data_IF_480476584320
#
_entry.id   IF_480476584320
#
_cell.length_a   1.000
_cell.length_b   1.000
_cell.length_c   1.000
_cell.angle_alpha   90.00
_cell.angle_beta   90.00
_cell.angle_gamma   90.00
#
_symmetry.space_group_name_H-M   'P 1'
#
loop_
_entity.id
_entity.type
_entity.pdbx_description
1 polymer ?
#
# COMPACT_ATOMS: atom_id res chain seq x y z
N UNK A 1 3.07 -5.78 -23.74
CA UNK A 1 2.59 -4.64 -24.26
C UNK A 1 2.04 -3.99 -23.13
N UNK A 2 3.25 -2.93 -22.28
CA UNK A 2 2.23 -2.04 -20.89
C UNK A 2 1.02 -1.69 -21.58
N UNK A 3 -0.44 -1.33 -21.24
CA UNK A 3 -1.25 -0.46 -21.17
C UNK A 3 -1.09 0.71 -21.05
N UNK A 4 -1.09 1.63 -22.30
CA UNK A 4 -0.71 2.77 -22.32
C UNK A 4 -1.87 3.59 -21.48
N UNK A 5 -1.34 4.45 -20.37
CA UNK A 5 -1.72 5.63 -19.48
C UNK A 5 -3.15 6.37 -20.02
N UNK A 6 -4.10 6.56 -19.22
CA UNK A 6 -5.26 7.44 -19.57
C UNK A 6 -4.48 9.06 -19.36
N UNK A 7 -4.94 10.20 -19.97
CA UNK A 7 -4.66 11.26 -19.80
C UNK A 7 -5.94 11.67 -18.94
N UNK A 8 -6.07 13.11 -18.58
CA UNK A 8 -7.15 13.58 -18.16
C UNK A 8 -6.43 15.30 -18.11
N UNK A 9 -7.32 15.64 -18.75
CA UNK A 9 -6.92 17.45 -19.05
C UNK A 9 -8.08 18.18 -18.34
N UNK A 10 -6.94 18.99 -17.21
CA UNK A 10 -8.04 20.02 -16.74
C UNK A 10 -7.96 21.46 -17.45
N UNK A 11 -8.53 21.86 -17.86
CA UNK A 11 -8.98 23.17 -18.92
C UNK A 11 -9.18 23.37 -20.05
N UNK A 12 -10.64 23.89 -20.37
CA UNK A 12 -11.33 24.23 -21.34
C UNK A 12 -11.00 23.64 -22.73
N UNK A 13 -11.52 23.26 -23.49
CA UNK A 13 -12.24 23.02 -24.77
C UNK A 13 -10.99 22.80 -26.12
N UNK A 14 -11.52 22.06 -26.50
CA UNK A 14 -11.96 22.22 -27.94
C UNK A 14 -10.85 22.42 -29.30
N UNK A 15 -10.57 21.66 -29.73
CA UNK A 15 -9.41 21.49 -30.89
C UNK A 15 -8.16 20.86 -30.80
N UNK A 16 -7.64 19.72 -30.55
CA UNK A 16 -6.40 18.87 -31.12
C UNK A 16 -6.74 18.53 -32.72
N UNK A 17 -6.56 20.24 -33.19
CA UNK A 17 -5.91 19.94 -34.88
C UNK A 17 -4.55 19.31 -34.87
N UNK A 18 -4.41 17.90 -35.11
CA UNK A 18 -3.69 17.55 -36.32
C UNK A 18 -2.45 17.93 -36.41
N UNK A 19 -1.34 16.49 -35.33
CA UNK A 19 -0.13 16.15 -35.82
C UNK A 19 -0.67 14.98 -36.10
N UNK A 20 -0.93 14.49 -37.80
CA UNK A 20 -1.67 13.50 -38.06
C UNK A 20 -0.94 12.43 -38.49
N UNK A 21 0.76 12.24 -37.86
CA UNK A 21 1.06 10.84 -38.68
C UNK A 21 1.68 9.58 -37.61
N UNK A 22 2.46 10.02 -36.18
CA UNK A 22 2.25 9.33 -35.59
C UNK A 22 1.24 9.10 -34.28
N UNK A 23 0.49 9.79 -34.27
CA UNK A 23 -0.82 9.74 -33.79
C UNK A 23 -2.06 8.77 -33.64
N UNK A 24 -2.15 7.99 -34.70
CA UNK A 24 -3.29 7.48 -35.45
C UNK A 24 -3.51 5.93 -34.26
N UNK A 25 -1.92 5.61 -34.12
CA UNK A 25 -1.86 3.29 -33.84
C UNK A 25 -1.22 4.54 -31.98
N UNK A 26 -1.38 4.77 -31.54
CA UNK A 26 -1.71 5.11 -29.84
C UNK A 26 -2.51 5.89 -29.77
N UNK A 27 -3.16 6.66 -30.45
CA UNK A 27 -5.00 7.01 -29.93
C UNK A 27 -5.98 6.27 -29.80
N UNK A 28 -5.93 5.15 -30.57
CA UNK A 28 -7.01 4.04 -29.78
C UNK A 28 -6.92 3.19 -29.02
N UNK A 29 -6.35 3.71 -27.74
CA UNK A 29 -5.60 3.34 -26.44
C UNK A 29 -5.97 3.79 -25.60
N UNK A 30 -6.18 5.36 -25.65
CA UNK A 30 -5.66 6.09 -24.25
C UNK A 30 -7.22 6.60 -24.73
N UNK A 31 -7.94 6.46 -23.29
CA UNK A 31 -9.02 7.38 -22.72
C UNK A 31 -8.92 9.03 -21.95
N UNK A 32 -9.12 10.06 -22.71
CA UNK A 32 -9.22 11.22 -22.02
C UNK A 32 -10.30 11.92 -21.99
N UNK A 33 -9.92 12.62 -21.09
CA UNK A 33 -11.40 13.17 -20.14
C UNK A 33 -10.85 14.68 -20.30
N UNK A 34 -11.61 15.58 -20.05
CA UNK A 34 -11.34 17.21 -20.23
C UNK A 34 -12.59 17.69 -19.20
N UNK A 35 -11.99 18.35 -18.59
CA UNK A 35 -12.94 19.28 -17.55
C UNK A 35 -12.20 20.49 -17.90
N UNK A 36 -13.68 21.23 -17.98
CA UNK A 36 -13.76 22.93 -18.04
C UNK A 36 -14.43 23.38 -16.88
N UNK A 37 -13.88 24.57 -17.14
CA UNK A 37 -15.03 25.95 -16.30
C UNK A 37 -14.30 25.28 -15.19
N UNK A 38 -13.29 25.51 -14.39
CA UNK A 38 -13.09 24.96 -12.75
C UNK A 38 -12.47 26.20 -12.34
N UNK A 39 -13.32 27.21 -11.40
CA UNK A 39 -13.24 28.23 -10.79
C UNK A 39 -12.48 28.41 -9.38
N UNK A 40 -11.89 26.77 -8.58
CA UNK A 40 -11.15 26.82 -8.17
C UNK A 40 -9.99 25.94 -8.15
N UNK A 41 -9.00 26.51 -7.42
CA UNK A 41 -7.44 25.94 -8.20
C UNK A 41 -7.63 24.14 -7.24
N UNK A 42 -9.34 23.53 -7.19
CA UNK A 42 -9.42 22.30 -6.70
C UNK A 42 -9.63 21.83 -7.51
N UNK A 43 -9.56 20.46 -7.76
CA UNK A 43 -10.54 19.66 -8.75
C UNK A 43 -10.64 17.76 -8.42
N UNK A 44 -11.59 17.57 -7.88
CA UNK A 44 -11.87 16.25 -7.37
C UNK A 44 -11.88 14.83 -8.09
N UNK A 45 -11.26 14.05 -8.94
CA UNK A 45 -11.39 13.11 -9.82
C UNK A 45 -11.41 11.73 -9.12
N UNK A 46 -12.30 11.18 -9.85
CA UNK A 46 -12.12 9.34 -9.10
C UNK A 46 -11.66 8.90 -10.73
N UNK A 47 -10.04 8.03 -9.70
CA UNK A 47 -9.17 7.19 -10.69
C UNK A 47 -9.80 6.31 -10.46
N UNK A 48 -9.06 5.03 -11.77
CA UNK A 48 -9.30 3.51 -11.57
C UNK A 48 -7.95 3.22 -11.15
N UNK A 49 -8.06 1.66 -10.60
CA UNK A 49 -6.96 1.52 -10.06
C UNK A 49 -6.28 0.62 -11.49
N UNK A 50 -4.76 0.28 -11.18
CA UNK A 50 -3.86 -0.21 -12.00
C UNK A 50 -3.99 0.42 -13.34
N UNK A 51 -3.83 2.09 -13.24
CA UNK A 51 -4.05 3.09 -14.29
C UNK A 51 -2.56 3.74 -14.21
N UNK A 52 -1.83 4.43 -15.31
CA UNK A 52 -1.44 5.87 -15.20
C UNK A 52 -2.18 7.09 -15.45
N UNK A 53 -2.28 7.79 -14.95
CA UNK A 53 -2.61 8.95 -15.63
C UNK A 53 -1.40 10.36 -16.11
N UNK A 54 -2.07 10.99 -17.08
CA UNK A 54 -0.82 12.40 -17.35
C UNK A 54 -2.21 13.31 -16.57
N UNK A 55 -1.86 14.46 -16.38
CA UNK A 55 -2.79 15.50 -16.15
C UNK A 55 -2.20 16.39 -16.40
N UNK A 56 -2.41 17.20 -17.26
CA UNK A 56 -2.31 18.71 -17.98
C UNK A 56 -3.22 19.82 -17.80
N UNK A 57 -2.35 21.19 -17.65
CA UNK A 57 -3.39 22.25 -17.01
C UNK A 57 -3.01 23.05 -18.05
N UNK A 58 -4.39 24.08 -18.91
CA UNK A 58 -4.34 24.97 -20.10
C UNK A 58 -4.90 26.43 -18.83
N UNK A 59 -4.74 27.48 -18.80
CA UNK A 59 -5.20 28.40 -18.03
C UNK A 59 -5.94 28.98 -19.69
N UNK A 60 -6.98 29.50 -19.02
CA UNK A 60 -7.91 30.28 -20.18
C UNK A 60 -8.92 31.30 -19.81
N UNK A 61 -8.77 32.43 -20.36
CA UNK A 61 -9.64 34.10 -20.20
C UNK A 61 -10.66 34.29 -21.50
N UNK A 62 -10.94 35.51 -21.46
CA UNK A 62 -11.78 35.89 -22.83
C UNK A 62 -10.67 36.42 -23.73
N UNK A 63 -9.70 36.36 -23.75
CA UNK A 63 -9.00 36.99 -24.54
C UNK A 63 -8.02 35.98 -25.43
N UNK A 64 -8.34 34.56 -24.47
CA UNK A 64 -7.08 33.49 -25.69
C UNK A 64 -7.14 32.24 -24.47
N UNK A 65 -6.47 31.32 -24.69
CA UNK A 65 -6.14 30.11 -23.72
C UNK A 65 -4.29 29.99 -23.53
N UNK A 66 -3.40 29.36 -22.62
CA UNK A 66 -2.86 29.29 -22.37
C UNK A 66 -1.76 28.19 -23.12
N UNK A 67 -0.53 27.72 -23.22
CA UNK A 67 0.09 26.94 -23.91
C UNK A 67 -0.63 25.35 -22.46
N UNK A 68 -0.03 24.32 -23.37
CA UNK A 68 -0.50 22.94 -22.23
C UNK A 68 1.04 22.92 -21.33
N UNK A 69 0.71 22.88 -19.79
CA UNK A 69 1.82 22.61 -19.15
C UNK A 69 2.41 21.09 -19.35
N UNK A 70 3.99 21.28 -18.93
CA UNK A 70 3.99 19.72 -18.81
C UNK A 70 3.11 18.83 -17.80
N UNK A 71 3.16 17.42 -18.15
CA UNK A 71 2.45 16.59 -17.63
C UNK A 71 2.96 16.16 -16.39
N UNK A 72 2.20 16.07 -15.49
CA UNK A 72 1.99 15.54 -13.99
C UNK A 72 1.45 13.85 -14.45
N UNK A 73 2.35 13.06 -13.59
CA UNK A 73 2.23 11.69 -13.65
C UNK A 73 1.24 11.35 -12.35
N UNK A 74 0.09 10.83 -12.48
CA UNK A 74 -0.12 9.86 -11.36
C UNK A 74 -0.20 8.79 -11.48
N UNK A 75 0.24 7.81 -10.89
CA UNK A 75 -0.04 6.38 -11.55
C UNK A 75 -1.22 5.83 -10.10
N UNK A 76 -2.01 5.34 -10.39
CA UNK A 76 -2.79 4.08 -9.64
C UNK A 76 -2.27 2.55 -9.74
N UNK A 77 -1.25 2.51 -10.39
CA UNK A 77 -0.91 1.05 -9.67
C UNK A 77 -0.06 0.84 -8.38
N UNK A 78 0.14 0.12 -8.34
CA UNK A 78 0.26 -0.60 -6.75
C UNK A 78 -0.96 -0.17 -5.98
N UNK A 79 -0.48 -0.41 -4.88
CA UNK A 79 -1.68 -0.40 -3.96
C UNK A 79 -0.72 0.76 -2.97
N UNK A 80 -1.76 2.05 -2.76
CA UNK A 80 -1.37 3.14 -1.55
C UNK A 80 -2.33 2.83 -0.61
N UNK A 81 -2.00 3.16 0.75
CA UNK A 81 -2.69 3.30 1.80
C UNK A 81 -1.53 3.81 2.67
N UNK A 82 -2.11 5.11 4.09
CA UNK A 82 -1.59 5.32 4.83
C UNK A 82 -2.12 4.59 6.51
N UNK A 83 -1.73 4.99 7.64
CA UNK A 83 -1.69 4.86 8.72
C UNK A 83 -2.52 5.40 9.26
N UNK A 84 -3.46 4.49 9.85
CA UNK A 84 -4.88 5.35 10.33
C UNK A 84 -4.65 5.59 11.61
N UNK A 85 -4.19 7.04 12.28
CA UNK A 85 -3.41 7.69 13.52
C UNK A 85 -4.65 7.41 14.08
N UNK A 86 -5.59 7.58 14.21
CA UNK A 86 -6.97 7.29 14.75
C UNK A 86 -6.99 6.46 15.64
N UNK A 87 -6.35 5.45 14.52
CA UNK A 87 -6.29 3.63 15.52
C UNK A 87 -5.00 3.24 16.03
N UNK A 88 -4.10 4.40 16.06
CA UNK A 88 -2.94 4.17 16.99
C UNK A 88 -2.81 3.84 18.18
N UNK A 89 -2.41 2.69 18.99
CA UNK A 89 -2.38 2.73 20.70
C UNK A 89 -1.24 4.10 20.86
N UNK A 90 -1.85 4.63 22.14
CA UNK A 90 -1.27 5.97 22.55
C UNK A 90 -0.12 5.95 22.71
N UNK A 91 0.76 4.94 23.39
CA UNK A 91 2.32 4.49 23.34
C UNK A 91 3.38 4.77 21.83
N UNK A 92 2.23 4.40 20.53
CA UNK A 92 2.98 4.59 19.41
C UNK A 92 2.88 5.88 18.93
N UNK A 93 3.93 6.16 18.11
CA UNK A 93 4.04 7.82 17.67
C UNK A 93 4.59 7.86 15.99
N UNK A 94 3.47 8.23 15.32
CA UNK A 94 3.21 8.00 14.04
C UNK A 94 3.70 9.25 12.90
N UNK A 95 4.03 9.27 12.22
CA UNK A 95 5.05 10.36 11.58
C UNK A 95 3.86 11.34 10.92
N UNK A 96 3.86 12.83 10.50
CA UNK A 96 2.95 13.47 9.68
C UNK A 96 2.64 12.71 8.93
N UNK A 97 3.49 12.38 7.79
CA UNK A 97 3.18 11.35 6.30
C UNK A 97 2.62 10.23 6.72
N UNK A 98 2.43 9.86 8.19
CA UNK A 98 1.25 8.83 8.13
C UNK A 98 1.97 7.21 7.57
N UNK A 99 3.46 7.31 7.51
CA UNK A 99 4.26 6.36 6.94
C UNK A 99 5.39 5.28 7.85
N UNK A 100 5.64 5.88 9.41
CA UNK A 100 6.46 5.14 10.05
C UNK A 100 5.51 5.29 11.46
N UNK A 101 5.76 4.16 11.91
CA UNK A 101 5.20 4.03 13.12
C UNK A 101 6.47 3.44 14.34
N UNK A 102 7.06 4.14 14.93
CA UNK A 102 7.75 4.41 16.22
C UNK A 102 6.91 4.09 17.95
N UNK A 103 7.52 3.36 18.44
CA UNK A 103 7.44 2.47 19.62
C UNK A 103 8.77 3.30 20.67
N UNK A 104 8.74 4.59 21.21
CA UNK A 104 10.07 4.79 22.52
C UNK A 104 10.68 3.86 23.12
N UNK A 105 11.54 4.30 23.10
CA UNK A 105 12.18 3.13 24.52
C UNK A 105 11.46 3.56 26.04
N UNK A 106 11.13 4.90 25.91
CA UNK A 106 10.44 5.11 27.27
C UNK A 106 9.11 5.38 28.00
N UNK A 107 8.37 4.43 26.76
CA UNK A 107 7.04 4.42 26.51
C UNK A 107 6.61 3.60 27.78
N UNK A 108 5.85 3.63 28.24
CA UNK A 108 4.85 2.48 29.26
C UNK A 108 3.54 2.01 28.45
N UNK A 109 3.42 1.25 28.29
CA UNK A 109 2.42 0.35 27.61
C UNK A 109 1.95 -1.49 28.63
N UNK A 110 0.57 -1.79 27.98
CA UNK A 110 -0.12 -3.07 28.51
C UNK A 110 -0.13 -3.82 27.18
N UNK A 111 -0.41 -4.60 27.35
CA UNK A 111 -0.66 -5.09 25.85
C UNK A 111 0.16 -5.16 24.33
N UNK A 112 -0.08 -4.95 23.27
CA UNK A 112 0.61 -4.99 22.05
C UNK A 112 0.16 -3.56 21.50
N UNK A 113 1.12 -2.64 21.33
CA UNK A 113 0.92 -1.81 20.84
C UNK A 113 0.71 -1.50 18.98
N UNK A 114 -0.42 -1.07 19.02
CA UNK A 114 -0.92 -1.73 17.24
C UNK A 114 -1.36 -0.42 17.05
N UNK A 115 -0.91 -0.36 15.22
CA UNK A 115 -1.74 0.46 14.15
C UNK A 115 -2.46 -0.35 13.05
N UNK A 116 -3.59 0.56 12.39
CA UNK A 116 -4.11 -0.01 11.17
C UNK A 116 -3.79 1.01 10.27
N UNK A 117 -3.31 0.31 9.23
CA UNK A 117 -3.66 1.29 7.34
C UNK A 117 -4.97 1.45 7.41
N UNK A 118 -5.07 1.98 6.10
CA UNK A 118 -6.29 2.06 5.46
C UNK A 118 -6.70 0.83 5.13
N UNK A 119 -8.26 0.83 4.98
CA UNK A 119 -9.19 -0.77 4.46
C UNK A 119 -8.84 -0.67 3.28
N UNK A 120 -8.34 -1.74 2.85
CA UNK A 120 -7.93 -2.61 1.87
C UNK A 120 -9.27 -3.56 0.96
N UNK A 121 -9.85 -2.70 -0.04
CA UNK A 121 -10.87 -3.65 -0.75
C UNK A 121 -10.75 -5.18 -1.20
N UNK A 122 -11.96 -6.06 -0.85
CA UNK A 122 -12.02 -7.15 -0.76
C UNK A 122 -12.01 -7.89 -1.88
N UNK A 123 -11.15 -7.30 -3.02
CA UNK A 123 -10.90 -7.58 -4.43
C UNK A 123 -9.58 -7.73 -4.74
N UNK A 124 -9.04 -8.18 -5.80
CA UNK A 124 -7.85 -7.74 -6.66
C UNK A 124 -5.99 -8.46 -5.67
N UNK A 125 -5.33 -7.96 -5.73
CA UNK A 125 -3.89 -7.88 -5.39
C UNK A 125 -3.69 -6.65 -4.70
N UNK A 126 -3.33 -6.81 -3.45
CA UNK A 126 -2.31 -5.90 -2.53
C UNK A 126 -1.12 -6.40 -2.05
N UNK A 127 -0.30 -5.48 -2.56
CA UNK A 127 1.30 -5.41 -2.29
C UNK A 127 1.52 -4.58 -1.52
N UNK A 128 2.28 -4.17 -0.68
CA UNK A 128 3.10 -3.43 -0.05
C UNK A 128 4.20 -4.29 0.96
N UNK A 129 5.05 -2.90 1.37
CA UNK A 129 6.34 -3.35 2.19
C UNK A 129 6.44 -2.71 3.46
N UNK A 130 7.46 -3.08 4.34
CA UNK A 130 7.45 -2.90 5.65
C UNK A 130 9.22 -2.80 6.10
N UNK A 131 9.95 -1.54 5.81
CA UNK A 131 11.18 -1.73 6.48
C UNK A 131 11.51 -2.23 8.00
N UNK A 132 11.78 -3.08 8.56
CA UNK A 132 11.75 -3.27 9.71
C UNK A 132 13.27 -3.55 10.73
N UNK A 133 14.42 -2.76 10.15
CA UNK A 133 15.97 -3.00 10.63
C UNK A 133 15.74 -2.47 11.77
N UNK A 134 15.12 -1.60 12.17
CA UNK A 134 14.72 -0.54 13.14
C UNK A 134 14.30 -0.94 13.94
N UNK A 135 13.37 -2.31 13.87
CA UNK A 135 12.49 -3.04 15.35
C UNK A 135 13.26 -4.33 15.62
N UNK A 136 13.05 -4.49 16.92
CA UNK A 136 13.41 -6.03 16.83
C UNK A 136 12.29 -6.98 17.49
N UNK A 137 11.05 -6.20 17.59
CA UNK A 137 10.14 -7.57 17.62
C UNK A 137 8.60 -6.58 17.35
N UNK A 138 7.66 -7.32 16.63
CA UNK A 138 6.60 -7.09 15.66
C UNK A 138 5.96 -7.71 15.21
N UNK A 139 4.77 -7.53 14.99
CA UNK A 139 3.89 -8.47 14.20
C UNK A 139 3.32 -7.23 13.01
N UNK A 140 3.46 -8.14 12.03
CA UNK A 140 2.78 -7.54 10.80
C UNK A 140 2.19 -8.38 9.95
N UNK A 141 0.74 -8.23 9.22
CA UNK A 141 -0.06 -8.38 8.71
C UNK A 141 -1.19 -7.97 8.35
N UNK A 142 -2.39 -8.43 8.21
CA UNK A 142 -4.05 -7.98 8.21
C UNK A 142 -5.15 -8.38 9.28
N UNK A 143 -5.76 -7.32 8.88
CA UNK A 143 -6.83 -7.89 9.93
C UNK A 143 -8.15 -7.26 9.16
N UNK A 144 -9.52 -8.61 9.18
CA UNK A 144 -10.81 -8.05 9.09
C UNK A 144 -11.44 -6.90 9.78
N UNK A 145 -12.04 -5.62 8.75
CA UNK A 145 -12.78 -4.43 9.21
C UNK A 145 -13.67 -4.90 10.72
N UNK A 146 -14.05 -6.24 10.68
CA UNK A 146 -14.86 -6.25 11.79
C UNK A 146 -14.03 -6.19 12.99
N UNK A 147 -12.68 -7.30 13.06
CA UNK A 147 -11.90 -7.16 14.46
C UNK A 147 -11.66 -6.61 15.49
N UNK A 148 -11.76 -7.00 16.78
CA UNK A 148 -11.99 -5.72 17.94
C UNK A 148 -10.58 -5.28 17.85
N UNK A 149 -10.17 -4.04 18.26
CA UNK A 149 -9.00 -3.37 18.54
C UNK A 149 -8.89 -3.56 20.10
N UNK A 150 -9.47 -4.19 20.76
CA UNK A 150 -8.71 -5.24 21.94
C UNK A 150 -8.40 -6.61 21.78
N UNK A 151 -8.56 -6.71 20.51
CA UNK A 151 -7.51 -8.07 20.19
C UNK A 151 -6.01 -8.26 19.92
N UNK A 152 -5.54 -8.99 20.39
CA UNK A 152 -4.21 -9.27 19.82
C UNK A 152 -4.07 -9.59 18.21
N UNK A 153 -3.31 -8.89 17.57
CA UNK A 153 -2.75 -9.21 16.15
C UNK A 153 -2.74 -10.66 16.04
N UNK A 154 -3.40 -11.85 15.11
CA UNK A 154 -2.61 -12.97 15.02
C UNK A 154 -3.55 -14.44 16.46
N UNK A 155 -3.74 -13.29 16.79
CA UNK A 155 -4.65 -14.67 18.11
C UNK A 155 -6.35 -14.74 18.20
N UNK A 156 -6.67 -13.95 17.16
CA UNK A 156 -7.69 -14.28 16.86
C UNK A 156 -7.86 -14.68 15.41
N UNK A 157 -9.14 -15.17 15.21
CA UNK A 157 -10.07 -15.39 13.87
C UNK A 157 -9.94 -14.75 12.71
N UNK A 158 -9.66 -13.35 13.06
CA UNK A 158 -9.92 -12.38 11.92
C UNK A 158 -8.64 -12.21 11.39
N UNK A 159 -7.58 -11.73 12.18
CA UNK A 159 -6.27 -11.47 11.98
C UNK A 159 -5.20 -12.62 11.68
N UNK A 160 -4.36 -12.22 10.60
CA UNK A 160 -3.57 -13.33 10.20
C UNK A 160 -1.67 -12.31 10.25
N UNK A 161 -1.05 -12.55 10.87
CA UNK A 161 0.40 -12.25 10.74
C UNK A 161 1.38 -12.92 10.98
N UNK A 162 2.68 -12.08 10.82
CA UNK A 162 4.27 -12.64 10.88
C UNK A 162 4.20 -12.31 11.85
N UNK A 163 4.87 -12.73 13.14
CA UNK A 163 5.33 -11.97 14.30
C UNK A 163 6.69 -12.60 14.43
N UNK A 164 7.82 -11.21 14.57
CA UNK A 164 9.27 -11.70 14.82
C UNK A 164 9.85 -11.43 16.13
N UNK A 165 10.08 -11.92 16.77
CA UNK A 165 11.06 -12.02 18.24
C UNK A 165 12.42 -12.43 18.34
N UNK A 166 13.36 -11.56 19.20
CA UNK A 166 14.83 -11.79 18.79
C UNK A 166 14.47 -13.05 19.81
N UNK A 167 15.85 -13.87 20.33
CA UNK A 167 16.11 -14.88 21.35
C UNK A 167 17.63 -14.25 20.99
N UNK A 168 17.94 -14.87 21.94
CA UNK A 168 19.73 -14.75 22.52
C UNK A 168 21.12 -14.83 21.56
N UNK A 169 20.83 -15.23 20.42
CA UNK A 169 22.16 -15.36 19.15
C UNK A 169 21.29 -14.81 18.11
N UNK A 170 19.68 -14.62 17.95
CA UNK A 170 18.87 -14.33 16.36
C UNK A 170 17.79 -13.58 16.66
N UNK A 171 16.41 -13.72 15.29
CA UNK A 171 15.59 -14.28 15.33
C UNK A 171 14.72 -15.08 15.19
N UNK A 172 13.38 -15.17 15.51
CA UNK A 172 12.40 -16.23 15.85
C UNK A 172 11.26 -15.56 14.94
N UNK A 173 11.07 -15.95 14.09
CA UNK A 173 9.79 -15.69 12.89
C UNK A 173 8.79 -16.84 13.37
N UNK A 174 7.51 -16.50 13.58
CA UNK A 174 6.29 -17.45 13.43
C UNK A 174 5.09 -16.41 12.64
N UNK A 175 4.17 -17.38 11.89
CA UNK A 175 2.93 -16.88 11.16
C UNK A 175 1.86 -17.02 12.73
N UNK A 176 1.49 -16.37 12.98
CA UNK A 176 0.01 -16.63 13.72
C UNK A 176 -1.27 -16.06 13.06
N UNK A 177 -2.27 -17.13 13.60
CA UNK A 177 -3.67 -17.27 13.38
C UNK A 177 -4.48 -17.85 14.29
N UNK A 178 -5.43 -17.53 14.98
CA UNK A 178 -7.01 -17.92 15.92
C UNK A 178 -5.56 -18.23 17.17
N UNK A 179 -4.84 -18.25 17.79
CA UNK A 179 -3.12 -18.10 18.49
C UNK A 179 -3.18 -19.28 17.64
N UNK A 180 -2.67 -19.91 16.61
CA UNK A 180 -1.98 -21.22 16.65
C UNK A 180 -0.47 -20.42 15.90
N UNK A 181 0.53 -20.87 15.95
CA UNK A 181 1.83 -20.46 15.63
C UNK A 181 2.47 -21.57 14.49
N UNK A 182 2.92 -21.08 13.74
CA UNK A 182 3.76 -21.77 12.63
C UNK A 182 5.33 -21.06 12.89
N UNK A 183 6.17 -22.09 13.02
CA UNK A 183 7.38 -21.44 12.65
C UNK A 183 7.62 -21.15 11.33
N UNK A 184 8.42 -19.92 11.28
CA UNK A 184 8.84 -19.78 9.56
C UNK A 184 10.09 -19.78 9.63
N UNK A 185 11.05 -20.50 8.78
CA UNK A 185 12.40 -20.82 8.61
C UNK A 185 13.04 -19.23 7.85
N UNK A 186 13.37 -18.84 8.59
CA UNK A 186 14.69 -17.02 8.00
C UNK A 186 15.56 -17.75 8.17
N UNK A 187 16.91 -17.87 6.82
CA UNK A 187 18.23 -18.10 6.97
C UNK A 187 18.78 -16.61 7.06
N UNK A 188 18.18 -15.57 6.98
CA UNK A 188 18.85 -14.11 7.10
C UNK A 188 17.90 -12.99 7.30
N UNK A 189 17.91 -12.35 8.32
CA UNK A 189 16.68 -11.41 8.69
C UNK A 189 16.85 -10.75 7.83
N UNK A 190 15.48 -10.17 7.45
CA UNK A 190 15.35 -9.50 5.80
C UNK A 190 15.48 -7.55 6.97
N UNK A 191 15.77 -7.05 6.08
CA UNK A 191 15.47 -5.30 6.66
C UNK A 191 14.56 -4.88 5.83
N UNK A 192 13.66 -5.45 5.07
CA UNK A 192 12.61 -5.59 4.43
C UNK A 192 11.45 -6.50 4.24
N UNK A 193 9.92 -7.13 4.58
CA UNK A 193 9.53 -7.87 4.53
C UNK A 193 8.22 -7.29 3.31
N UNK A 194 7.85 -7.86 2.42
CA UNK A 194 6.90 -7.37 1.74
C UNK A 194 5.32 -8.47 1.84
N UNK A 195 4.65 -8.02 1.76
CA UNK A 195 3.21 -8.79 1.87
C UNK A 195 2.48 -8.39 1.03
N UNK A 196 1.93 -9.45 0.61
CA UNK A 196 0.75 -9.86 -0.62
C UNK A 196 -0.59 -10.59 0.24
N UNK A 197 -1.45 -9.66 -0.19
CA UNK A 197 -2.61 -10.31 -0.06
C UNK A 197 -3.59 -10.33 -1.54
N UNK A 198 -3.74 -12.13 -1.86
CA UNK A 198 -4.42 -12.13 -3.33
C UNK A 198 -5.70 -12.65 -2.81
N UNK A 199 -6.65 -11.73 -2.96
CA UNK A 199 -8.38 -12.07 -2.73
C UNK A 199 -8.49 -12.91 -4.26
N UNK A 200 -7.92 -12.86 -5.11
CA UNK A 200 -8.83 -13.53 -6.39
C UNK A 200 -7.37 -15.17 -5.72
N UNK A 201 -6.83 -15.14 -5.71
CA UNK A 201 -5.50 -16.40 -5.57
C UNK A 201 -6.22 -17.00 -4.01
N UNK A 202 -7.33 -15.93 -2.95
CA UNK A 202 -7.00 -16.81 -1.76
C UNK A 202 -5.74 -17.52 -1.20
N UNK A 203 -4.47 -16.10 -1.34
CA UNK A 203 -3.26 -16.21 -0.55
C UNK A 203 -2.87 -15.25 -0.26
N UNK A 204 -2.45 -15.33 1.47
CA UNK A 204 -1.58 -14.61 1.87
C UNK A 204 -0.51 -14.76 1.73
N UNK A 205 1.18 -14.07 1.59
CA UNK A 205 2.37 -14.36 1.26
C UNK A 205 2.93 -13.04 1.86
N UNK A 206 4.12 -14.09 3.04
CA UNK A 206 5.24 -12.79 3.29
C UNK A 206 6.54 -13.34 2.69
N UNK A 207 7.42 -12.43 1.87
CA UNK A 207 8.58 -11.84 1.16
C UNK A 207 9.73 -11.37 1.70
N UNK A 208 10.53 -11.83 1.62
CA UNK A 208 12.14 -10.92 2.02
C UNK A 208 12.54 -10.43 0.70
N UNK A 209 12.15 -9.02 0.47
CA UNK A 209 11.52 -8.02 -0.20
C UNK A 209 12.87 -7.55 -1.25
N UNK A 210 14.33 -7.74 -0.03
CA UNK A 210 15.59 -7.75 -0.96
C UNK A 210 16.18 -8.57 -2.02
N UNK A 211 15.58 -9.92 -1.46
CA UNK A 211 16.01 -10.78 -2.13
C UNK A 211 14.75 -11.97 -3.26
N UNK A 212 13.40 -10.81 -3.08
CA UNK A 212 12.69 -11.67 -3.32
C UNK A 212 11.84 -13.17 -3.51
N UNK A 213 12.12 -13.77 -2.11
CA UNK A 213 12.38 -15.09 -1.57
C UNK A 213 10.53 -15.04 -0.61
N UNK A 214 9.98 -16.01 -0.51
CA UNK A 214 8.81 -16.14 0.14
C UNK A 214 9.47 -16.91 0.99
N UNK A 215 9.20 -16.03 2.35
CA UNK A 215 9.44 -16.52 3.33
C UNK A 215 7.98 -17.55 4.00
N UNK A 216 6.72 -16.94 3.79
CA UNK A 216 6.11 -17.73 4.13
C UNK A 216 4.54 -17.61 3.39
N UNK A 217 3.93 -18.51 2.89
CA UNK A 217 2.44 -18.41 2.66
C UNK A 217 1.61 -19.39 3.00
N UNK A 218 0.20 -19.11 2.75
CA UNK A 218 -0.86 -19.60 3.88
C UNK A 218 -2.23 -19.32 2.20
N UNK A 219 -3.06 -20.38 2.18
CA UNK A 219 -4.27 -20.58 1.15
C UNK A 219 -5.51 -20.28 2.66
N UNK A 220 -5.78 -19.11 1.81
CA UNK A 220 -7.23 -19.14 2.67
C UNK A 220 -8.24 -17.80 1.92
N UNK A 221 -9.63 -18.48 1.81
CA UNK A 221 -10.68 -17.68 0.89
C UNK A 221 -10.85 -16.53 1.81
N UNK A 222 -9.92 -15.31 1.78
CA UNK A 222 -10.73 -14.00 2.08
C UNK A 222 -11.73 -13.39 1.55
N UNK A 223 -12.80 -13.15 2.98
CA UNK A 223 -13.73 -12.88 2.18
C UNK A 223 -14.38 -11.32 2.35
N UNK A 224 -13.50 -10.56 3.32
CA UNK A 224 -14.30 -9.29 4.10
C UNK A 224 -13.03 -8.76 4.10
N UNK A 225 -13.13 -7.36 3.73
CA UNK A 225 -11.75 -6.40 3.34
C UNK A 225 -11.15 -5.95 4.44
N UNK A 226 -9.91 -5.97 4.38
CA UNK A 226 -9.05 -5.88 5.64
C UNK A 226 -8.10 -4.69 5.37
N UNK A 227 -7.89 -4.04 6.91
CA UNK A 227 -6.90 -3.78 7.14
C UNK A 227 -5.58 -4.05 7.25
N UNK A 228 -4.08 -3.41 6.23
CA UNK A 228 -2.86 -3.89 7.37
C UNK A 228 -3.08 -3.30 8.32
N UNK A 229 -2.24 -4.32 9.37
CA UNK A 229 -1.97 -4.11 10.41
C UNK A 229 -0.49 -4.14 11.14
N UNK A 230 -0.15 -3.26 12.18
CA UNK A 230 1.40 -3.37 12.19
C UNK A 230 1.01 -2.87 13.98
N UNK A 231 2.08 -3.87 14.91
CA UNK A 231 1.93 -4.05 16.26
C UNK A 231 3.47 -3.63 16.89
N UNK A 232 3.78 -3.49 17.49
CA UNK A 232 5.62 -3.10 18.38
C UNK A 232 5.53 -3.73 19.45
N UNK A 233 6.64 -4.29 19.81
CA UNK A 233 6.12 -5.06 21.41
C UNK A 233 7.47 -5.12 22.34
N UNK A 234 8.95 -4.42 21.22
CA UNK A 234 9.36 -3.28 21.59
C UNK A 234 9.86 -2.00 21.27
N UNK A 235 10.61 -1.25 21.69
CA UNK A 235 11.23 -0.18 21.56
C UNK A 235 11.86 0.32 19.61
N UNK A 236 11.27 0.39 18.95
CA UNK A 236 11.72 0.30 17.71
C UNK A 236 11.43 1.19 16.68
N UNK A 237 11.36 1.15 15.14
CA UNK A 237 10.17 1.78 14.46
C UNK A 237 10.69 0.55 13.13
N UNK A 238 8.93 1.27 12.40
CA UNK A 238 8.85 0.33 11.20
C UNK A 238 8.41 1.61 10.11
N UNK A 239 8.85 1.48 9.00
CA UNK A 239 8.53 2.18 7.57
C UNK A 239 7.72 1.51 7.15
N UNK A 240 6.33 1.95 6.44
CA UNK A 240 5.72 1.14 5.54
C UNK A 240 6.09 2.33 4.13
N UNK A 241 6.02 1.50 3.08
CA UNK A 241 6.33 1.77 2.36
C UNK A 241 5.18 1.16 1.01
N UNK A 242 4.45 2.29 0.25
CA UNK A 242 3.45 1.72 -0.63
C UNK A 242 3.51 2.35 -1.96
N UNK A 243 2.26 2.25 -2.95
CA UNK A 243 2.13 2.74 -4.14
C UNK A 243 3.08 2.35 -5.04
N UNK A 244 3.96 0.72 -5.10
CA UNK A 244 4.47 0.33 -6.04
C UNK A 244 3.86 -1.01 -6.65
N UNK A 245 4.66 -1.06 -8.31
CA UNK A 245 3.88 -2.02 -8.83
C UNK A 245 4.54 -3.50 -8.31
N UNK A 246 3.62 -4.47 -8.45
CA UNK A 246 3.78 -5.63 -7.88
C UNK A 246 5.30 -6.24 -8.41
N UNK A 247 6.70 -6.37 -7.64
CA UNK A 247 7.61 -6.49 -8.42
C UNK A 247 7.37 -8.19 -9.16
N UNK A 248 8.73 -8.31 -10.28
CA UNK A 248 8.26 -9.27 -10.66
C UNK A 248 8.34 -10.74 -10.14
N UNK A 249 8.97 -11.20 -8.69
CA UNK A 249 9.03 -12.40 -7.67
C UNK A 249 7.75 -12.31 -7.04
N UNK A 250 6.84 -11.47 -7.05
CA UNK A 250 5.25 -11.63 -7.08
C UNK A 250 4.57 -11.70 -7.75
N UNK A 251 4.68 -10.91 -9.16
CA UNK A 251 3.80 -11.94 -10.29
C UNK A 251 3.72 -13.02 -10.15
N UNK A 252 4.76 -14.05 -10.02
CA UNK A 252 4.34 -15.30 -10.29
C UNK A 252 4.75 -16.38 -9.23
N UNK A 253 4.25 -15.87 -8.15
CA UNK A 253 3.79 -16.80 -6.95
C UNK A 253 2.73 -16.81 -6.59
#
# INVERSE_FOLDING_TARGET
MAPLGRQSQNFVDEQFVNDEFITRSLWLLCDFRSFAGIKRPELKVSLEPNVNYFFYLRAANPFGTSEQSEAALISTKGTRFHLLSKTAHPALQISSNATVICLPEKAKFTGFPSVLGELLPARGRHYWEIVVYACRSYRIGICYEATSRSSVLGLNDTSWCMHCCPTQTSFLYRFLHTGMMSDVRVTEHPSRIGILLDYSGGRLLFFNAERGLVLFSIRHKFTDAAHPAFALEKAGALTLCTGMELPEFVKHS
#
